data_IF_497972297233
#
_entry.id   IF_497972297233
#
_cell.length_a   1.000
_cell.length_b   1.000
_cell.length_c   1.000
_cell.angle_alpha   90.00
_cell.angle_beta   90.00
_cell.angle_gamma   90.00
#
_symmetry.space_group_name_H-M   'P 1'
#
loop_
_entity.id
_entity.type
_entity.pdbx_description
1 polymer ?
#
# COMPACT_ATOMS: atom_id res chain seq x y z
N UNK A 1 -17.46 68.02 -1.97
CA UNK A 1 -18.69 67.01 -2.57
C UNK A 1 -17.63 65.54 -2.75
N UNK A 2 -17.94 64.50 -2.02
CA UNK A 2 -17.88 63.26 -2.20
C UNK A 2 -18.95 62.58 -3.14
N UNK A 3 -18.86 61.58 -4.11
CA UNK A 3 -19.29 60.67 -3.32
C UNK A 3 -18.44 59.19 -3.43
N UNK A 4 -18.59 58.29 -2.85
CA UNK A 4 -18.55 56.93 -2.19
C UNK A 4 -18.82 56.14 -3.42
N UNK A 5 -17.51 55.24 -3.73
CA UNK A 5 -18.07 54.12 -4.44
C UNK A 5 -17.45 52.75 -3.34
N UNK A 6 -18.34 52.13 -3.23
CA UNK A 6 -18.78 51.12 -2.49
C UNK A 6 -18.36 49.64 -3.51
N UNK A 7 -16.81 49.33 -3.49
CA UNK A 7 -16.49 48.17 -4.62
C UNK A 7 -17.65 46.76 -3.48
N UNK A 8 -18.47 46.40 -4.15
CA UNK A 8 -19.19 45.14 -3.38
C UNK A 8 -17.82 43.61 -3.93
N UNK A 9 -17.24 43.57 -3.29
CA UNK A 9 -16.09 42.17 -3.13
C UNK A 9 -17.35 41.27 -2.98
N UNK A 10 -17.92 40.58 -4.30
CA UNK A 10 -18.62 39.12 -4.11
C UNK A 10 -18.03 38.13 -3.84
N UNK A 11 -17.91 37.87 -2.12
CA UNK A 11 -17.24 36.77 -1.53
C UNK A 11 -18.35 35.21 -2.70
N UNK A 12 -18.57 35.06 -4.00
CA UNK A 12 -18.69 34.07 -4.13
C UNK A 12 -18.30 32.63 -2.88
N UNK A 13 -19.37 32.69 -1.96
CA UNK A 13 -19.60 31.85 -1.13
C UNK A 13 -20.02 30.50 -2.07
N UNK A 14 -18.96 29.42 -2.35
CA UNK A 14 -19.60 28.03 -3.05
C UNK A 14 -20.46 27.49 -2.37
N UNK A 15 -21.75 27.51 -3.29
CA UNK A 15 -22.97 26.77 -2.27
C UNK A 15 -22.76 25.17 -1.60
N UNK A 16 -23.13 25.27 -0.34
CA UNK A 16 -23.18 23.99 -0.09
C UNK A 16 -23.47 22.48 -0.42
N UNK A 17 -24.21 23.10 -1.57
CA UNK A 17 -24.50 21.87 -2.21
C UNK A 17 -23.05 21.30 -3.13
N UNK A 18 -22.06 22.27 -3.34
CA UNK A 18 -21.28 21.61 -4.38
C UNK A 18 -19.92 21.18 -3.83
N UNK A 19 -19.97 21.37 -1.88
CA UNK A 19 -18.86 20.65 -1.64
C UNK A 19 -19.67 19.42 -1.28
N UNK A 20 -20.53 19.35 -1.02
CA UNK A 20 -21.29 17.78 -0.53
C UNK A 20 -20.89 16.54 -2.13
N UNK A 21 -20.80 16.87 -3.03
CA UNK A 21 -20.99 16.40 -3.93
C UNK A 21 -19.56 16.25 -4.67
N UNK A 22 -18.15 16.74 -4.33
CA UNK A 22 -17.05 16.82 -4.44
C UNK A 22 -16.61 16.08 -3.11
N UNK A 23 -17.41 15.84 -2.38
CA UNK A 23 -16.80 14.72 -1.57
C UNK A 23 -16.72 13.46 -1.67
N UNK A 24 -18.50 13.46 -2.08
CA UNK A 24 -18.92 12.00 -2.65
C UNK A 24 -17.79 11.32 -3.98
N UNK A 25 -17.51 12.52 -4.29
CA UNK A 25 -17.02 12.09 -5.22
C UNK A 25 -15.46 11.65 -5.26
N UNK A 26 -15.14 12.18 -4.44
CA UNK A 26 -13.60 11.60 -3.72
C UNK A 26 -13.95 10.31 -3.08
N UNK A 27 -14.51 10.22 -2.08
CA UNK A 27 -15.37 8.52 -1.86
C UNK A 27 -14.75 7.60 -2.75
N UNK A 28 -15.40 7.94 -3.86
CA UNK A 28 -15.86 7.15 -4.65
C UNK A 28 -14.76 6.20 -5.33
N UNK A 29 -13.85 7.61 -5.71
CA UNK A 29 -12.27 7.39 -6.21
C UNK A 29 -11.26 6.70 -5.05
N UNK A 30 -11.30 7.07 -4.06
CA UNK A 30 -11.18 6.13 -3.07
C UNK A 30 -11.02 4.87 -3.13
N UNK A 31 -12.84 4.55 -3.21
CA UNK A 31 -13.36 3.31 -3.21
C UNK A 31 -12.85 2.45 -4.40
N UNK A 32 -12.70 3.04 -5.76
CA UNK A 32 -12.23 2.62 -6.42
C UNK A 32 -10.73 2.22 -6.51
N UNK A 33 -9.93 3.18 -6.54
CA UNK A 33 -8.26 3.05 -5.81
C UNK A 33 -8.02 2.29 -5.31
N UNK A 34 -8.68 1.78 -3.87
CA UNK A 34 -8.17 0.76 -3.01
C UNK A 34 -9.05 -0.27 -3.25
N UNK A 35 -10.31 -0.36 -4.06
CA UNK A 35 -10.95 -1.44 -4.55
C UNK A 35 -9.90 -2.07 -5.52
N UNK A 36 -9.23 -1.65 -6.55
CA UNK A 36 -8.49 -2.09 -7.46
C UNK A 36 -7.45 -3.09 -6.98
N UNK A 37 -6.73 -2.12 -5.41
CA UNK A 37 -5.75 -2.90 -5.25
C UNK A 37 -6.33 -4.78 -4.28
N UNK A 38 -7.29 -4.36 -3.67
CA UNK A 38 -8.35 -5.94 -3.60
C UNK A 38 -8.67 -6.19 -4.68
N UNK A 39 -8.49 -6.34 -5.45
CA UNK A 39 -9.19 -6.82 -7.04
C UNK A 39 -7.62 -7.68 -7.61
N UNK A 40 -6.38 -6.87 -7.75
CA UNK A 40 -5.36 -7.39 -8.35
C UNK A 40 -3.97 -8.04 -7.79
N UNK A 41 -4.05 -7.40 -6.45
CA UNK A 41 -2.97 -7.68 -5.10
C UNK A 41 -3.30 -9.12 -4.94
N UNK A 42 -4.55 -9.56 -4.59
CA UNK A 42 -4.44 -10.98 -3.97
C UNK A 42 -4.75 -11.82 -4.78
N UNK A 43 -5.18 -12.22 -6.08
CA UNK A 43 -5.36 -13.12 -7.17
C UNK A 43 -4.40 -12.89 -7.88
N UNK A 44 -3.85 -11.72 -8.13
CA UNK A 44 -2.49 -12.11 -9.59
C UNK A 44 -2.04 -12.97 -9.81
N UNK A 45 -1.67 -14.00 -8.42
CA UNK A 45 -0.88 -15.04 -8.53
C UNK A 45 -1.67 -15.87 -9.44
N UNK A 46 -3.06 -16.08 -8.76
CA UNK A 46 -3.97 -17.07 -9.39
C UNK A 46 -3.51 -16.99 -11.17
N UNK A 47 -4.29 -15.51 -11.90
CA UNK A 47 -4.65 -15.34 -12.88
C UNK A 47 -3.10 -16.22 -13.41
N UNK A 48 -1.27 -15.77 -12.98
CA UNK A 48 -0.39 -16.29 -13.64
C UNK A 48 -0.24 -17.52 -13.62
N UNK A 49 -0.39 -18.29 -12.69
CA UNK A 49 -0.39 -19.64 -12.62
C UNK A 49 -1.78 -20.78 -13.32
N UNK A 50 -2.87 -19.54 -13.38
CA UNK A 50 -3.78 -19.80 -14.44
C UNK A 50 -3.09 -19.76 -15.99
N UNK A 51 -2.38 -19.23 -16.32
CA UNK A 51 -1.61 -19.06 -17.43
C UNK A 51 -0.92 -19.83 -17.50
N UNK A 52 0.14 -20.65 -17.05
CA UNK A 52 1.19 -21.98 -16.63
C UNK A 52 1.95 -21.41 -16.22
N UNK A 53 2.30 -20.32 -16.00
CA UNK A 53 3.69 -19.39 -15.28
C UNK A 53 4.26 -20.14 -14.00
N UNK A 54 5.01 -20.62 -14.17
CA UNK A 54 6.14 -20.92 -13.11
C UNK A 54 5.91 -20.43 -11.81
N UNK A 55 6.10 -20.82 -10.60
CA UNK A 55 6.42 -19.82 -8.81
C UNK A 55 7.37 -19.20 -9.46
N UNK A 56 8.55 -19.48 -9.88
CA UNK A 56 9.75 -18.36 -10.22
C UNK A 56 9.18 -17.35 -11.19
N UNK A 57 8.09 -17.72 -12.14
CA UNK A 57 8.09 -16.19 -12.91
C UNK A 57 6.90 -15.31 -12.58
N UNK A 58 5.98 -16.20 -11.40
CA UNK A 58 5.30 -15.53 -10.32
C UNK A 58 6.23 -14.40 -9.66
N UNK A 59 6.79 -15.12 -9.02
CA UNK A 59 7.94 -14.61 -7.98
C UNK A 59 8.55 -13.05 -8.92
N UNK A 60 9.44 -13.17 -9.58
CA UNK A 60 9.84 -12.63 -10.71
C UNK A 60 9.20 -11.67 -10.74
N UNK A 61 8.06 -11.47 -11.72
CA UNK A 61 6.87 -10.90 -11.96
C UNK A 61 6.35 -10.10 -10.87
N UNK A 62 5.97 -10.19 -9.42
CA UNK A 62 5.48 -9.42 -8.74
C UNK A 62 6.68 -8.76 -7.89
N UNK A 63 8.10 -9.23 -7.65
CA UNK A 63 9.44 -8.31 -7.47
C UNK A 63 9.62 -7.20 -8.60
N UNK A 64 9.40 -7.52 -10.21
CA UNK A 64 9.48 -5.96 -10.92
C UNK A 64 7.75 -5.21 -10.79
N UNK A 65 7.04 -5.67 -10.52
CA UNK A 65 5.53 -4.58 -9.99
C UNK A 65 6.40 -3.76 -8.84
N UNK A 66 6.58 -4.65 -7.72
CA UNK A 66 6.91 -3.61 -6.63
C UNK A 66 7.96 -2.96 -6.75
N UNK A 67 9.61 -2.82 -7.78
CA UNK A 67 10.50 -1.83 -8.11
C UNK A 67 10.02 -0.71 -8.87
N UNK A 68 9.01 -1.82 -10.00
CA UNK A 68 7.56 -0.32 -10.55
C UNK A 68 7.44 0.79 -9.49
N UNK A 69 6.85 0.51 -8.50
CA UNK A 69 6.30 1.25 -7.03
C UNK A 69 7.65 1.98 -6.82
N UNK A 70 8.47 1.65 -6.77
CA UNK A 70 9.80 3.07 -6.03
C UNK A 70 10.24 4.17 -6.87
N UNK A 71 9.77 3.71 -8.29
CA UNK A 71 10.25 4.95 -9.39
C UNK A 71 9.51 5.71 -9.80
N UNK A 72 8.05 5.34 -9.66
CA UNK A 72 6.90 6.48 -10.12
C UNK A 72 6.26 7.07 -9.32
N UNK A 73 6.95 7.55 -8.32
CA UNK A 73 6.09 8.37 -7.07
C UNK A 73 7.18 9.42 -7.59
N UNK A 74 8.50 9.45 -7.58
CA UNK A 74 9.25 10.26 -7.79
C UNK A 74 8.91 10.86 -9.19
N UNK A 75 8.85 10.37 -10.21
CA UNK A 75 8.69 10.51 -11.34
C UNK A 75 7.72 11.46 -11.48
N UNK A 76 6.52 11.02 -10.95
CA UNK A 76 5.25 12.34 -11.06
C UNK A 76 5.33 13.51 -9.85
N UNK A 77 5.15 12.83 -8.71
CA UNK A 77 6.12 14.38 -8.05
C UNK A 77 6.82 15.25 -8.80
N UNK A 78 7.94 15.10 -9.73
CA UNK A 78 8.48 16.33 -10.40
C UNK A 78 7.77 16.70 -11.89
N UNK A 79 6.91 15.56 -12.27
CA UNK A 79 6.04 16.12 -12.75
C UNK A 79 4.99 16.97 -12.64
N UNK A 80 4.28 16.91 -11.36
CA UNK A 80 3.31 17.63 -10.81
C UNK A 80 4.01 18.81 -10.26
N UNK A 81 4.98 19.19 -9.99
CA UNK A 81 5.54 20.16 -9.02
C UNK A 81 5.84 21.18 -10.61
N UNK A 82 6.50 20.36 -11.37
CA UNK A 82 6.54 21.31 -12.87
C UNK A 82 5.55 21.60 -13.51
N UNK A 83 4.48 20.83 -13.53
CA UNK A 83 3.11 21.47 -13.70
C UNK A 83 2.36 22.56 -12.69
N UNK A 84 1.98 22.36 -11.65
CA UNK A 84 1.33 22.89 -10.79
C UNK A 84 -0.38 22.45 -10.81
N UNK A 85 -0.72 20.86 -11.83
CA UNK A 85 -1.32 20.47 -12.15
C UNK A 85 -2.07 18.90 -12.05
N UNK A 86 -2.07 18.83 -10.39
CA UNK A 86 -2.49 17.70 -9.68
C UNK A 86 -3.82 17.03 -10.25
N UNK A 87 -4.50 17.08 -10.68
CA UNK A 87 -5.70 16.94 -11.53
C UNK A 87 -5.52 16.36 -12.65
N UNK A 88 -4.51 17.12 -13.19
CA UNK A 88 -4.10 16.44 -14.69
C UNK A 88 -3.08 15.47 -15.14
N UNK A 89 -2.36 15.12 -13.88
CA UNK A 89 -1.10 14.21 -14.01
C UNK A 89 -2.26 13.14 -13.25
N UNK A 90 -3.19 13.30 -12.04
CA UNK A 90 -3.86 12.63 -11.84
C UNK A 90 -4.70 11.43 -12.76
N UNK A 91 -4.96 12.50 -13.84
CA UNK A 91 -5.76 11.67 -15.01
C UNK A 91 -5.35 11.00 -16.22
N UNK A 92 -3.87 11.58 -16.27
CA UNK A 92 -2.94 11.11 -17.04
C UNK A 92 -2.77 9.88 -16.66
N UNK A 93 -2.55 9.37 -15.32
CA UNK A 93 -1.84 8.78 -14.40
C UNK A 93 -3.08 7.25 -14.49
N UNK A 94 -3.97 7.98 -14.57
CA UNK A 94 -5.25 6.78 -14.62
C UNK A 94 -5.46 6.17 -16.28
N UNK A 95 -5.47 7.00 -16.89
CA UNK A 95 -5.79 7.15 -18.41
C UNK A 95 -4.26 6.14 -18.83
N UNK A 96 -3.23 6.17 -18.47
CA UNK A 96 -2.10 5.58 -18.38
C UNK A 96 -1.69 4.15 -18.25
N UNK A 97 -2.91 4.15 -16.92
CA UNK A 97 -3.02 3.07 -16.29
C UNK A 97 -3.79 1.99 -17.03
N UNK A 98 -5.20 2.50 -17.42
CA UNK A 98 -5.90 2.19 -18.07
C UNK A 98 -5.47 1.28 -19.25
N UNK A 99 -4.83 2.29 -20.32
CA UNK A 99 -4.15 1.73 -21.71
C UNK A 99 -2.76 0.77 -21.80
N UNK A 100 -2.19 0.71 -20.71
CA UNK A 100 -1.53 0.13 -20.53
C UNK A 100 -1.52 -1.34 -19.69
N UNK A 101 -2.19 -1.60 -18.50
CA UNK A 101 -3.18 -2.90 -18.45
C UNK A 101 -4.43 -3.41 -19.80
N UNK A 102 -4.22 -2.61 -20.34
CA UNK A 102 -5.55 -3.50 -21.81
C UNK A 102 -4.20 -4.13 -23.06
N UNK A 103 -3.18 -3.82 -22.74
CA UNK A 103 -2.33 -4.74 -22.83
C UNK A 103 -2.16 -6.27 -22.29
N UNK A 104 -2.56 -6.69 -21.67
CA UNK A 104 -2.84 -7.72 -21.38
C UNK A 104 -3.17 -9.10 -21.28
N UNK A 105 -4.28 -8.45 -22.03
CA UNK A 105 -5.27 -9.07 -22.74
C UNK A 105 -4.46 -9.55 -24.17
N UNK A 106 -3.45 -8.94 -24.30
CA UNK A 106 -2.85 -9.19 -25.80
C UNK A 106 -1.46 -9.97 -25.61
N UNK A 107 -1.01 -9.77 -24.75
CA UNK A 107 0.34 -10.57 -23.95
C UNK A 107 0.27 -11.71 -23.49
N UNK A 108 0.89 -12.96 -23.80
CA UNK A 108 0.69 -14.59 -23.45
C UNK A 108 1.97 -14.91 -22.93
N UNK A 109 3.31 -14.10 -23.06
CA UNK A 109 4.70 -14.58 -22.74
C UNK A 109 4.83 -13.50 -21.13
N UNK A 110 5.73 -14.05 -20.94
CA UNK A 110 6.59 -13.86 -19.69
C UNK A 110 6.75 -12.26 -19.15
N UNK A 111 7.81 -11.97 -20.46
CA UNK A 111 8.03 -10.65 -21.08
C UNK A 111 7.22 -9.76 -21.12
N UNK A 112 6.00 -9.91 -22.12
CA UNK A 112 5.05 -8.92 -22.15
C UNK A 112 4.05 -8.78 -21.08
N UNK A 113 3.65 -9.71 -20.16
CA UNK A 113 2.99 -9.47 -19.26
C UNK A 113 3.37 -8.52 -18.10
N UNK A 114 4.98 -9.19 -17.70
CA UNK A 114 5.96 -8.52 -17.05
C UNK A 114 5.56 -6.89 -17.02
N UNK A 115 6.13 -6.37 -18.89
CA UNK A 115 5.91 -4.97 -19.25
C UNK A 115 4.71 -4.33 -18.92
N UNK A 116 3.67 -5.11 -19.32
CA UNK A 116 2.40 -4.53 -19.22
C UNK A 116 1.65 -4.07 -17.65
N UNK A 117 2.44 -5.17 -16.78
CA UNK A 117 1.96 -4.79 -15.63
C UNK A 117 3.31 -3.85 -14.75
N UNK A 118 4.21 -3.84 -14.84
CA UNK A 118 5.04 -3.05 -14.45
C UNK A 118 4.83 -1.30 -15.26
N UNK A 119 4.47 -1.53 -15.89
CA UNK A 119 4.25 0.04 -16.60
C UNK A 119 2.37 0.38 -15.98
N UNK A 120 2.04 -1.01 -16.05
CA UNK A 120 0.33 -0.21 -15.15
C UNK A 120 0.91 0.20 -14.09
N UNK A 121 1.76 -0.37 -13.06
CA UNK A 121 2.29 -0.26 -11.62
C UNK A 121 2.50 1.22 -11.73
N UNK A 122 3.67 1.19 -12.78
CA UNK A 122 4.80 2.70 -12.62
C UNK A 122 3.21 4.07 -12.91
N UNK A 123 2.36 3.93 -14.09
CA UNK A 123 1.32 4.73 -14.12
C UNK A 123 0.53 4.69 -12.84
N UNK A 124 0.26 4.11 -12.14
CA UNK A 124 -0.96 4.06 -11.23
C UNK A 124 -0.02 4.81 -10.12
N UNK A 125 0.83 4.56 -9.54
CA UNK A 125 1.88 5.38 -8.45
C UNK A 125 1.23 6.93 -8.70
N UNK A 126 0.80 7.72 -9.92
CA UNK A 126 0.92 8.63 -9.95
C UNK A 126 -0.45 9.32 -9.49
N UNK A 127 -1.04 8.51 -9.36
CA UNK A 127 -2.76 8.21 -8.53
C UNK A 127 -2.83 9.21 -7.15
N UNK A 128 -2.49 8.26 -6.04
CA UNK A 128 -3.00 8.27 -4.75
C UNK A 128 -2.33 10.07 -4.28
N UNK A 129 -0.95 10.10 -4.50
CA UNK A 129 -0.45 11.49 -4.10
C UNK A 129 -1.19 12.58 -4.40
N UNK A 130 -1.81 12.52 -5.69
CA UNK A 130 -2.63 13.76 -6.11
C UNK A 130 -4.13 13.83 -5.51
N UNK A 131 -4.18 12.56 -5.26
CA UNK A 131 -5.92 12.35 -4.50
C UNK A 131 -5.58 12.97 -3.54
N UNK A 132 -4.84 12.38 -2.88
CA UNK A 132 -4.64 12.95 -1.25
C UNK A 132 -4.36 14.33 -1.15
N UNK A 133 -3.55 14.77 -1.90
CA UNK A 133 -3.85 16.58 -2.00
C UNK A 133 -4.90 17.39 -2.11
N UNK A 134 -5.82 16.61 -3.64
CA UNK A 134 -6.67 16.64 -3.57
C UNK A 134 -7.91 17.32 -2.64
N UNK A 135 -7.84 15.97 -2.09
CA UNK A 135 -8.84 15.85 -0.51
C UNK A 135 -8.53 16.53 0.81
N UNK A 136 -6.84 16.85 1.20
CA UNK A 136 -6.27 17.58 2.12
C UNK A 136 -7.32 19.05 1.70
N UNK A 137 -7.21 19.03 0.55
CA UNK A 137 -7.56 21.02 0.42
C UNK A 137 -9.07 20.81 0.41
N UNK A 138 -9.75 20.04 -0.29
CA UNK A 138 -11.17 19.61 -0.17
C UNK A 138 -12.00 19.67 1.33
N UNK A 139 -11.34 18.90 1.92
CA UNK A 139 -11.50 18.56 3.39
C UNK A 139 -11.54 19.91 4.35
N UNK A 140 -9.93 20.49 3.90
CA UNK A 140 -10.03 21.83 5.07
C UNK A 140 -11.20 23.13 5.00
N UNK A 141 -11.91 23.14 3.64
CA UNK A 141 -12.75 23.75 3.04
C UNK A 141 -14.38 23.48 3.68
N UNK A 142 -14.44 22.43 4.38
CA UNK A 142 -15.45 21.46 4.77
C UNK A 142 -15.49 21.26 6.16
N UNK A 143 -16.82 20.55 6.79
CA UNK A 143 -16.62 20.18 8.20
C UNK A 143 -16.28 18.24 8.19
N UNK A 144 -16.22 17.66 6.76
CA UNK A 144 -15.41 16.31 6.86
C UNK A 144 -14.27 16.77 7.23
N UNK A 145 -13.84 15.20 7.75
CA UNK A 145 -12.45 14.75 8.57
C UNK A 145 -11.57 14.02 6.71
N UNK A 146 -10.17 13.99 6.82
CA UNK A 146 -9.37 13.42 5.80
C UNK A 146 -9.57 11.71 5.89
N UNK A 147 -9.99 11.58 7.07
CA UNK A 147 -10.13 9.85 7.31
C UNK A 147 -11.41 9.31 6.95
N UNK A 148 -12.48 10.53 6.84
CA UNK A 148 -13.37 9.91 6.61
C UNK A 148 -14.10 9.59 5.44
N UNK A 149 -13.15 10.77 4.23
CA UNK A 149 -13.22 10.20 2.99
C UNK A 149 -12.40 9.05 2.65
N UNK A 150 -10.99 8.92 3.10
CA UNK A 150 -9.98 8.00 2.88
C UNK A 150 -10.65 6.87 3.54
N UNK A 151 -11.46 6.27 4.85
CA UNK A 151 -12.32 4.78 4.74
C UNK A 151 -12.84 4.09 3.84
N UNK A 152 -13.49 5.10 2.71
CA UNK A 152 -14.03 4.35 1.41
C UNK A 152 -13.29 3.78 0.78
N UNK A 153 -11.80 4.16 0.65
CA UNK A 153 -10.66 2.89 0.24
C UNK A 153 -10.94 1.08 0.70
N UNK A 154 -10.95 1.89 1.87
CA UNK A 154 -10.73 0.40 3.03
C UNK A 154 -12.21 -0.15 2.71
N UNK A 155 -13.33 0.16 2.40
CA UNK A 155 -14.80 -0.58 2.18
C UNK A 155 -14.53 -0.87 0.58
N UNK A 156 -13.64 -0.19 -0.15
CA UNK A 156 -13.63 -0.47 -1.67
C UNK A 156 -12.80 -1.70 -1.49
N UNK A 157 -11.73 -1.82 -1.01
CA UNK A 157 -11.04 -3.00 -0.93
C UNK A 157 -11.73 -4.42 -0.72
N UNK A 158 -12.18 -4.49 0.91
CA UNK A 158 -12.70 -4.93 1.31
C UNK A 158 -14.11 -6.03 0.11
N UNK A 159 -14.71 -5.12 -0.20
CA UNK A 159 -16.07 -5.36 -1.01
C UNK A 159 -15.46 -6.02 -2.17
N UNK A 160 -14.40 -5.43 -3.22
CA UNK A 160 -13.76 -5.86 -4.38
C UNK A 160 -13.19 -7.27 -4.10
N UNK A 161 -12.38 -7.13 -3.43
CA UNK A 161 -11.70 -8.52 -2.40
C UNK A 161 -12.54 -9.76 -2.45
N UNK A 162 -13.84 -9.87 -1.56
CA UNK A 162 -14.79 -10.43 -1.20
C UNK A 162 -15.49 -11.01 -2.98
N UNK A 163 -15.86 -10.01 -3.60
CA UNK A 163 -16.63 -9.67 -4.82
C UNK A 163 -16.07 -10.69 -5.62
N UNK A 164 -14.45 -10.13 -5.99
CA UNK A 164 -13.57 -10.47 -6.93
C UNK A 164 -13.12 -12.41 -6.43
N UNK A 165 -12.87 -12.97 -5.00
CA UNK A 165 -12.87 -13.61 -5.09
C UNK A 165 -14.02 -14.91 -5.14
N UNK A 166 -15.24 -14.03 -4.83
CA UNK A 166 -16.72 -14.94 -5.96
C UNK A 166 -16.59 -15.39 -6.57
N UNK A 167 -16.29 -14.30 -7.39
CA UNK A 167 -16.26 -14.39 -9.09
C UNK A 167 -15.54 -15.83 -9.59
N UNK A 168 -14.18 -15.48 -9.19
CA UNK A 168 -13.54 -16.59 -9.36
C UNK A 168 -13.96 -17.82 -9.08
N UNK A 169 -14.85 -17.94 -8.04
CA UNK A 169 -15.49 -19.71 -7.95
C UNK A 169 -16.29 -19.57 -8.81
N UNK A 170 -16.77 -18.80 -9.58
CA UNK A 170 -17.69 -19.13 -10.55
C UNK A 170 -17.21 -19.03 -12.21
N UNK A 171 -16.00 -18.36 -12.08
CA UNK A 171 -15.87 -18.48 -13.69
C UNK A 171 -14.17 -18.61 -14.01
N UNK A 172 -13.06 -18.24 -15.06
CA UNK A 172 -12.04 -18.31 -15.06
C UNK A 172 -10.91 -17.39 -14.16
N UNK A 173 -9.78 -18.18 -13.92
CA UNK A 173 -8.57 -17.80 -13.20
C UNK A 173 -8.45 -16.27 -13.75
N UNK A 174 -8.77 -15.92 -15.14
CA UNK A 174 -8.35 -14.62 -15.78
C UNK A 174 -9.87 -13.56 -15.04
N UNK A 175 -10.31 -13.92 -14.06
CA UNK A 175 -11.78 -13.05 -13.86
C UNK A 175 -11.01 -11.57 -13.13
N UNK A 176 -10.02 -11.93 -12.04
CA UNK A 176 -9.36 -10.74 -11.32
C UNK A 176 -8.68 -9.59 -12.65
N UNK A 177 -8.06 -9.85 -13.79
CA UNK A 177 -7.60 -9.16 -15.05
C UNK A 177 -9.31 -8.28 -15.65
N UNK A 178 -10.27 -9.44 -15.74
CA UNK A 178 -11.38 -8.52 -16.27
C UNK A 178 -12.21 -7.39 -15.31
N UNK A 179 -12.21 -8.18 -14.38
CA UNK A 179 -12.75 -7.46 -12.98
C UNK A 179 -11.96 -6.01 -13.12
N UNK A 180 -10.38 -5.77 -13.15
CA UNK A 180 -9.32 -4.75 -13.11
C UNK A 180 -9.72 -3.87 -14.31
N UNK A 181 -9.75 -3.89 -15.34
CA UNK A 181 -9.56 -3.54 -16.29
C UNK A 181 -10.96 -2.00 -15.98
N UNK A 182 -12.40 -2.92 -15.66
CA UNK A 182 -13.56 -2.35 -15.15
C UNK A 182 -13.28 -1.75 -14.63
N UNK A 183 -12.50 -1.80 -13.44
CA UNK A 183 -12.32 -0.86 -12.13
C UNK A 183 -11.36 0.33 -12.54
N UNK A 184 -10.78 -0.16 -13.21
CA UNK A 184 -9.57 0.61 -13.51
C UNK A 184 -10.24 2.02 -14.68
N UNK A 185 -11.46 1.43 -15.82
CA UNK A 185 -12.25 2.46 -16.23
C UNK A 185 -12.97 3.02 -15.43
N UNK A 186 -13.24 2.58 -15.00
CA UNK A 186 -14.74 3.43 -13.09
C UNK A 186 -13.42 4.28 -12.76
N UNK A 187 -12.64 4.14 -12.38
CA UNK A 187 -11.29 4.91 -11.65
C UNK A 187 -10.91 6.28 -12.38
N UNK A 188 -10.89 6.15 -13.89
CA UNK A 188 -10.42 6.89 -14.42
C UNK A 188 -11.65 7.62 -14.80
N UNK A 189 -12.98 7.16 -15.08
CA UNK A 189 -14.01 8.12 -15.36
C UNK A 189 -14.21 8.95 -13.84
N UNK A 190 -14.31 8.49 -12.55
CA UNK A 190 -14.43 8.86 -11.38
C UNK A 190 -13.60 10.11 -11.46
N UNK A 191 -12.10 10.28 -11.78
CA UNK A 191 -11.34 11.30 -12.05
C UNK A 191 -11.82 12.98 -12.94
N UNK A 192 -12.69 12.52 -13.60
CA UNK A 192 -13.24 14.18 -14.88
C UNK A 192 -14.21 14.91 -13.83
N UNK A 193 -14.82 13.50 -12.96
CA UNK A 193 -15.72 14.62 -12.07
C UNK A 193 -15.14 15.77 -10.96
N UNK A 194 -13.95 15.16 -10.67
CA UNK A 194 -13.05 15.77 -9.76
C UNK A 194 -12.86 16.84 -10.36
N UNK A 195 -12.95 18.26 -9.22
CA UNK A 195 -12.81 19.61 -9.58
C UNK A 195 -11.88 20.42 -8.20
N UNK A 196 -10.73 20.77 -8.28
CA UNK A 196 -10.01 21.27 -7.45
C UNK A 196 -9.77 22.42 -8.14
N UNK A 197 -9.29 23.58 -7.16
CA UNK A 197 -8.51 24.66 -7.78
C UNK A 197 -7.03 24.24 -8.04
N UNK A 198 -6.84 25.74 -9.39
CA UNK A 198 -5.06 25.05 -9.41
C UNK A 198 -4.36 25.71 -8.09
N UNK A 199 -3.49 24.90 -7.56
CA UNK A 199 -2.72 25.08 -6.60
C UNK A 199 -1.40 25.86 -6.81
N UNK A 200 -0.80 26.55 -6.40
CA UNK A 200 0.67 26.76 -6.52
C UNK A 200 1.54 25.96 -6.26
N UNK A 201 2.34 25.58 -6.97
CA UNK A 201 3.66 24.84 -6.73
C UNK A 201 4.45 25.08 -5.20
N UNK A 202 4.43 24.12 -4.29
CA UNK A 202 4.86 23.75 -3.21
C UNK A 202 5.82 24.50 -3.39
N UNK A 203 6.61 25.22 -2.24
CA UNK A 203 8.09 25.57 -2.36
C UNK A 203 8.93 24.46 -2.01
N UNK A 204 10.04 24.08 -2.92
CA UNK A 204 10.72 23.06 -2.47
C UNK A 204 11.57 23.27 -1.20
N UNK A 205 11.52 22.05 -0.37
CA UNK A 205 12.36 22.08 0.82
C UNK A 205 14.13 22.39 0.61
N UNK A 206 14.79 23.20 0.46
CA UNK A 206 16.01 23.56 0.56
C UNK A 206 17.43 22.42 1.85
N UNK A 207 16.42 21.12 1.93
CA UNK A 207 17.15 20.48 2.63
C UNK A 207 18.73 19.55 2.17
N UNK A 208 19.51 19.55 3.11
CA UNK A 208 20.34 18.80 2.67
C UNK A 208 20.88 17.83 2.82
N UNK A 209 21.27 16.59 2.60
CA UNK A 209 21.32 15.49 2.35
C UNK A 209 20.86 14.33 3.84
N UNK A 210 20.11 13.48 3.80
CA UNK A 210 19.77 12.50 4.45
C UNK A 210 20.66 11.74 4.98
N UNK A 211 21.46 11.75 4.21
CA UNK A 211 22.80 10.45 4.39
C UNK A 211 23.04 10.61 6.13
N UNK A 212 22.82 11.75 6.43
CA UNK A 212 23.65 11.96 7.78
C UNK A 212 23.18 11.16 9.08
N UNK A 213 21.81 11.26 8.86
CA UNK A 213 20.67 10.65 9.51
C UNK A 213 20.55 8.94 9.69
N UNK A 214 20.43 8.55 8.20
CA UNK A 214 20.48 7.53 7.68
C UNK A 214 21.50 6.26 8.16
N UNK A 215 22.77 7.19 8.61
CA UNK A 215 23.96 6.19 9.23
C UNK A 215 23.37 5.85 10.52
N UNK A 216 23.20 6.61 11.26
CA UNK A 216 22.92 6.84 12.31
C UNK A 216 22.13 5.32 13.25
N UNK A 217 22.94 4.71 13.74
CA UNK A 217 22.60 3.37 14.27
C UNK A 217 21.04 2.99 14.95
N UNK A 218 19.98 3.99 15.41
CA UNK A 218 18.86 3.38 15.79
C UNK A 218 17.72 3.45 14.16
N UNK A 219 18.38 4.76 13.29
CA UNK A 219 18.07 4.48 11.90
C UNK A 219 18.32 2.96 11.29
N UNK A 220 19.40 2.84 11.16
CA UNK A 220 19.77 2.19 10.44
C UNK A 220 19.04 0.51 10.45
N UNK A 221 18.91 0.40 12.03
CA UNK A 221 18.70 -1.08 12.70
C UNK A 221 17.14 -0.76 12.28
N UNK A 222 16.57 0.15 12.50
CA UNK A 222 14.76 0.36 11.82
C UNK A 222 14.49 -0.11 10.53
N UNK A 223 15.59 0.47 9.89
CA UNK A 223 15.14 0.67 8.41
C UNK A 223 15.82 -1.20 7.99
N UNK A 224 16.81 -1.59 8.69
CA UNK A 224 17.15 -3.04 8.54
C UNK A 224 15.98 -3.96 8.60
N UNK A 225 14.88 -3.81 10.11
CA UNK A 225 14.19 -4.42 10.65
C UNK A 225 13.07 -5.02 10.01
N UNK A 226 12.58 -3.38 9.66
CA UNK A 226 11.42 -2.80 8.87
C UNK A 226 11.65 -3.65 6.61
N UNK A 227 13.19 -4.12 6.63
CA UNK A 227 13.18 -4.65 5.21
C UNK A 227 13.30 -5.91 5.49
N UNK A 228 13.52 -6.79 6.47
CA UNK A 228 13.55 -8.15 7.09
C UNK A 228 11.53 -7.96 6.99
N UNK A 229 11.02 -7.37 7.79
CA UNK A 229 9.68 -7.54 7.86
C UNK A 229 9.03 -7.54 6.47
N UNK A 230 9.40 -7.05 5.67
CA UNK A 230 8.76 -7.17 4.12
C UNK A 230 9.39 -8.04 3.35
N UNK A 231 10.50 -7.92 3.22
CA UNK A 231 10.98 -9.88 2.85
C UNK A 231 9.58 -10.62 3.57
N UNK A 232 9.77 -10.88 4.40
CA UNK A 232 9.01 -11.72 5.19
C UNK A 232 6.98 -12.13 4.22
N UNK A 233 6.79 -11.11 3.87
CA UNK A 233 5.87 -10.55 3.45
C UNK A 233 5.05 -11.27 2.04
N UNK A 234 6.55 -11.50 1.12
CA UNK A 234 6.42 -11.79 -0.18
C UNK A 234 5.94 -13.11 0.10
N UNK A 235 6.30 -13.58 0.51
CA UNK A 235 5.31 -15.71 0.54
C UNK A 235 3.90 -15.25 1.10
N UNK A 236 3.10 -13.86 1.49
CA UNK A 236 1.89 -13.90 1.76
C UNK A 236 1.37 -12.59 0.69
N UNK A 237 2.34 -12.01 -0.03
CA UNK A 237 1.10 -11.41 -0.95
C UNK A 237 1.42 -11.70 -2.40
N UNK A 238 2.35 -12.79 -2.41
CA UNK A 238 2.50 -13.70 -3.69
C UNK A 238 2.20 -14.59 -3.86
N UNK A 239 1.37 -15.17 -2.81
CA UNK A 239 1.68 -16.88 -2.78
C UNK A 239 0.05 -17.04 -1.80
N UNK A 240 -0.16 -16.25 -1.32
CA UNK A 240 -1.50 -16.43 -0.09
C UNK A 240 -2.54 -16.94 -0.76
N UNK A 241 -3.32 -16.31 -1.85
CA UNK A 241 -4.36 -17.15 -2.36
C UNK A 241 -4.15 -18.45 -2.98
N UNK A 242 -2.91 -18.60 -4.02
CA UNK A 242 -2.45 -19.50 -4.50
C UNK A 242 -2.53 -20.85 -3.15
N UNK A 243 -2.02 -20.58 -2.13
CA UNK A 243 -1.87 -21.39 -0.92
C UNK A 243 -3.27 -21.48 -0.56
N UNK A 244 -4.01 -20.78 -0.27
CA UNK A 244 -5.70 -21.13 0.09
C UNK A 244 -6.35 -22.42 -0.69
N UNK A 245 -6.18 -21.97 -2.27
CA UNK A 245 -6.23 -22.95 -3.13
C UNK A 245 -5.92 -24.19 -2.93
N UNK A 246 -5.18 -24.24 -2.90
CA UNK A 246 -4.38 -25.54 -2.61
C UNK A 246 -4.54 -26.29 -1.35
N UNK A 247 -5.36 -25.79 -0.10
CA UNK A 247 -6.01 -26.01 0.94
C UNK A 247 -7.27 -25.96 0.87
N UNK A 248 -8.08 -26.23 -0.54
CA UNK A 248 -9.34 -26.74 -1.00
C UNK A 248 -10.35 -25.15 -0.16
N UNK A 249 -9.68 -23.94 0.29
CA UNK A 249 -10.30 -22.75 0.67
C UNK A 249 -11.08 -22.38 -1.15
N UNK A 250 -12.34 -22.19 -1.26
CA UNK A 250 -12.48 -20.86 -1.74
C UNK A 250 -12.12 -19.68 -1.76
N UNK A 251 -12.31 -19.25 -3.39
CA UNK A 251 -11.87 -17.67 -3.91
C UNK A 251 -12.78 -16.76 -2.96
N UNK A 252 -13.78 -17.24 -2.73
CA UNK A 252 -14.99 -16.18 -1.30
C UNK A 252 -14.29 -16.55 -0.36
N UNK A 253 -13.79 -17.62 0.39
CA UNK A 253 -13.36 -17.56 1.70
C UNK A 253 -11.71 -17.09 1.61
N UNK A 254 -11.57 -17.17 0.79
CA UNK A 254 -9.80 -16.20 0.30
C UNK A 254 -9.86 -14.78 0.68
N UNK A 255 -10.85 -14.52 -0.27
CA UNK A 255 -11.48 -13.21 -0.07
C UNK A 255 -12.24 -12.47 1.51
N UNK A 256 -12.85 -13.15 2.26
CA UNK A 256 -13.01 -12.73 3.18
C UNK A 256 -11.69 -13.19 4.30
N UNK A 257 -11.16 -14.18 4.44
CA UNK A 257 -9.71 -14.07 4.99
C UNK A 257 -8.74 -12.63 5.33
N UNK A 258 -8.87 -12.17 3.75
CA UNK A 258 -7.85 -11.29 3.32
C UNK A 258 -8.28 -9.90 4.00
N UNK A 259 -10.19 -9.73 3.76
CA UNK A 259 -10.96 -8.75 3.93
C UNK A 259 -10.90 -9.08 5.72
N UNK A 260 -10.71 -9.83 6.74
CA UNK A 260 -10.39 -9.63 7.60
C UNK A 260 -9.08 -8.90 8.16
N UNK A 261 -7.88 -9.12 7.73
CA UNK A 261 -7.21 -8.66 7.78
C UNK A 261 -6.99 -6.76 7.97
N UNK A 262 -7.86 -6.45 6.90
CA UNK A 262 -8.16 -5.73 6.47
C UNK A 262 -9.01 -4.72 7.65
N UNK A 263 -10.02 -5.43 7.73
CA UNK A 263 -10.65 -4.89 9.11
C UNK A 263 -10.15 -4.35 10.65
N UNK A 264 -9.31 -6.13 10.81
CA UNK A 264 -8.03 -5.27 11.62
C UNK A 264 -7.15 -4.13 11.93
N UNK A 265 -6.78 -4.42 10.70
CA UNK A 265 -6.24 -3.06 10.75
C UNK A 265 -6.54 -1.33 10.97
N UNK A 266 -8.01 -1.49 10.27
CA UNK A 266 -9.29 -0.84 10.62
C UNK A 266 -9.20 0.08 11.85
N UNK A 267 -8.98 -1.22 12.64
CA UNK A 267 -9.46 -1.15 14.16
C UNK A 267 -7.77 -0.82 14.81
N UNK A 268 -7.05 -1.36 14.45
CA UNK A 268 -5.45 -0.92 15.30
C UNK A 268 -5.45 0.86 14.73
N UNK A 269 -5.49 1.08 13.99
CA UNK A 269 -5.42 2.11 13.25
C UNK A 269 -6.02 3.45 14.95
N UNK A 270 -7.44 3.11 15.06
CA UNK A 270 -7.96 3.89 15.99
C UNK A 270 -7.42 4.14 17.06
N UNK A 271 -7.10 2.96 17.48
CA UNK A 271 -5.98 2.78 18.89
C UNK A 271 -4.19 3.02 18.95
N UNK A 272 -4.12 2.76 18.02
CA UNK A 272 -2.47 2.93 17.50
C UNK A 272 -1.55 4.07 18.06
N UNK A 273 -2.11 5.33 17.85
CA UNK A 273 -1.38 6.60 18.84
C UNK A 273 -1.48 6.46 20.66
N UNK A 274 -2.47 5.61 21.05
CA UNK A 274 -2.56 5.27 22.26
C UNK A 274 -1.45 4.11 22.86
N UNK A 275 -1.69 3.35 21.82
CA UNK A 275 -0.67 2.14 21.50
C UNK A 275 1.12 2.65 21.80
N UNK A 276 0.95 3.59 21.14
CA UNK A 276 2.45 3.76 20.83
C UNK A 276 3.11 5.34 22.45
N UNK A 277 2.30 5.56 22.97
CA UNK A 277 2.49 6.56 24.33
C UNK A 277 2.18 5.46 25.26
N UNK A 278 1.32 4.59 25.34
CA UNK A 278 2.00 3.38 26.67
C UNK A 278 2.82 2.25 26.53
N UNK A 279 3.30 2.25 25.24
CA UNK A 279 4.40 1.20 25.09
C UNK A 279 5.75 1.12 24.72
N UNK A 280 5.69 2.38 23.70
CA UNK A 280 6.48 3.21 22.87
C UNK A 280 7.05 2.51 21.72
N UNK A 281 7.95 2.82 21.08
CA UNK A 281 8.02 2.74 19.56
C UNK A 281 8.87 1.44 19.83
N UNK A 282 10.07 1.34 20.67
CA UNK A 282 11.05 -0.30 20.52
C UNK A 282 10.17 -1.43 20.65
N UNK A 283 9.51 -1.62 21.74
CA UNK A 283 8.34 -2.12 22.11
C UNK A 283 7.40 -2.84 21.03
N UNK A 284 6.36 -1.99 20.55
CA UNK A 284 5.72 -2.25 19.52
C UNK A 284 6.36 -2.63 18.11
N UNK A 285 7.27 -2.50 17.60
CA UNK A 285 7.99 -2.75 16.46
C UNK A 285 8.53 -4.11 17.10
N UNK A 286 9.50 -4.58 17.96
CA UNK A 286 10.09 -5.70 18.53
C UNK A 286 8.38 -6.71 18.37
N UNK A 287 7.70 -6.28 19.27
CA UNK A 287 6.51 -7.37 19.71
C UNK A 287 5.90 -7.33 18.16
N UNK A 288 5.63 -6.78 17.70
CA UNK A 288 4.90 -6.87 16.05
C UNK A 288 5.59 -7.61 14.84
N UNK A 289 6.73 -7.68 14.85
CA UNK A 289 7.57 -8.16 14.09
C UNK A 289 7.62 -9.52 14.68
N UNK A 290 7.99 -9.75 15.74
CA UNK A 290 8.55 -11.25 16.01
C UNK A 290 7.12 -11.73 16.09
N UNK A 291 5.57 -11.43 16.59
CA UNK A 291 4.16 -11.67 16.72
C UNK A 291 3.90 -12.25 14.86
N UNK A 292 4.56 -11.51 13.77
CA UNK A 292 4.61 -11.75 12.60
C UNK A 292 5.30 -12.68 12.23
N UNK A 293 7.00 -13.51 12.66
CA UNK A 293 7.58 -14.54 12.53
C UNK A 293 6.79 -15.60 13.25
N UNK A 294 6.29 -15.73 14.26
CA UNK A 294 5.26 -16.68 14.95
C UNK A 294 4.04 -17.00 14.14
N UNK A 295 3.58 -15.91 13.42
CA UNK A 295 2.48 -16.09 12.33
C UNK A 295 2.55 -17.04 11.28
N UNK A 296 3.49 -16.32 10.98
CA UNK A 296 4.27 -17.31 9.38
C UNK A 296 4.46 -18.19 9.84
N UNK A 297 5.21 -18.93 10.79
CA UNK A 297 5.50 -20.63 11.16
C UNK A 297 4.35 -21.01 11.51
N UNK A 298 3.69 -20.54 12.07
CA UNK A 298 2.32 -21.11 12.61
C UNK A 298 1.44 -21.46 11.50
N UNK A 299 0.97 -20.74 10.66
CA UNK A 299 0.58 -20.75 9.22
C UNK A 299 1.96 -21.55 8.08
N UNK A 300 2.60 -21.94 7.95
CA UNK A 300 3.88 -23.10 8.29
C UNK A 300 3.13 -23.98 8.08
N UNK A 301 3.14 -24.48 9.56
CA UNK A 301 3.00 -25.58 10.24
C UNK A 301 1.51 -26.45 10.27
N UNK A 302 0.35 -25.44 10.08
CA UNK A 302 -1.21 -25.44 10.67
C UNK A 302 -2.18 -24.82 9.72
N UNK A 303 -1.35 -24.69 8.74
CA UNK A 303 -2.59 -23.51 7.77
C UNK A 303 -3.51 -24.93 7.35
N UNK A 304 -4.10 -25.96 7.52
CA UNK A 304 -4.79 -26.63 7.46
C UNK A 304 -6.06 -26.39 8.08
N UNK A 305 -5.94 -26.19 9.30
CA UNK A 305 -6.43 -25.64 10.20
C UNK A 305 -7.47 -24.09 9.97
N UNK A 306 -8.85 -24.39 9.89
CA UNK A 306 -9.45 -23.30 9.70
C UNK A 306 -9.19 -21.94 10.76
N UNK A 307 -9.14 -22.31 11.73
CA UNK A 307 -9.20 -21.40 13.05
C UNK A 307 -7.50 -20.56 13.13
N UNK A 308 -6.34 -21.17 12.74
CA UNK A 308 -4.82 -20.39 12.61
C UNK A 308 -5.10 -19.72 11.37
N UNK A 309 -5.92 -19.90 10.20
CA UNK A 309 -5.86 -19.02 9.06
C UNK A 309 -6.55 -17.73 9.68
N UNK A 310 -7.78 -18.01 10.14
CA UNK A 310 -8.49 -16.61 10.66
C UNK A 310 -7.32 -15.97 11.92
N UNK A 311 -7.03 -16.37 13.04
CA UNK A 311 -5.90 -15.94 14.20
C UNK A 311 -5.01 -15.15 13.03
N UNK A 312 -4.27 -15.75 12.06
CA UNK A 312 -3.33 -15.14 11.35
C UNK A 312 -3.32 -14.13 10.61
N UNK A 313 -5.13 -13.90 10.01
CA UNK A 313 -5.47 -12.76 9.33
C UNK A 313 -5.66 -11.84 10.34
N UNK A 314 -6.19 -11.86 11.40
CA UNK A 314 -6.16 -10.79 13.02
C UNK A 314 -4.67 -10.40 13.36
N UNK A 315 -3.84 -10.79 13.69
CA UNK A 315 -2.58 -10.53 13.73
C UNK A 315 -1.94 -9.81 12.53
N UNK A 316 -2.46 -9.72 10.93
CA UNK A 316 -1.84 -8.99 10.51
C UNK A 316 -2.16 -7.27 10.10
N UNK A 317 -3.13 -6.77 11.42
CA UNK A 317 -3.64 -5.67 12.08
C UNK A 317 -2.08 -5.67 12.50
N UNK A 318 -1.26 -5.88 13.43
CA UNK A 318 -0.08 -5.55 14.10
C UNK A 318 1.24 -6.18 13.25
N UNK A 319 1.33 -6.55 12.60
CA UNK A 319 2.17 -7.46 11.69
C UNK A 319 2.45 -5.91 10.33
N UNK A 320 1.25 -5.07 10.18
CA UNK A 320 1.60 -4.23 8.95
C UNK A 320 0.57 -3.49 9.66
N UNK A 321 -0.62 -2.86 10.20
CA UNK A 321 -1.16 -1.65 10.55
C UNK A 321 -0.18 -0.93 11.53
N UNK A 322 -0.53 -1.62 12.78
CA UNK A 322 0.56 -1.07 13.55
C UNK A 322 2.47 -0.82 13.59
N UNK A 323 2.82 -2.31 12.62
CA UNK A 323 3.84 -1.60 12.73
C UNK A 323 3.93 -0.26 11.33
N UNK A 324 3.32 -0.26 10.62
CA UNK A 324 3.73 1.19 9.78
C UNK A 324 3.33 2.48 10.77
N UNK A 325 2.26 2.35 11.14
CA UNK A 325 1.80 3.42 12.38
C UNK A 325 3.07 3.76 13.50
N UNK A 326 3.83 2.60 13.78
CA UNK A 326 4.87 2.63 14.31
C UNK A 326 6.12 3.39 13.81
N UNK A 327 6.68 3.16 13.03
CA UNK A 327 7.32 3.24 12.12
C UNK A 327 7.54 4.88 11.13
N UNK A 328 6.03 5.66 10.85
CA UNK A 328 5.77 6.81 10.12
C UNK A 328 6.34 7.58 11.73
N UNK A 329 5.34 7.29 12.93
CA UNK A 329 5.79 7.42 14.50
C UNK A 329 7.52 7.89 14.39
N UNK A 330 7.87 6.92 14.54
CA UNK A 330 9.60 7.01 14.37
C UNK A 330 10.41 8.07 13.91
N UNK A 331 9.70 7.76 12.38
CA UNK A 331 10.34 8.79 11.16
C UNK A 331 10.38 10.31 11.67
N UNK A 332 8.92 10.39 12.22
CA UNK A 332 8.54 11.65 12.53
C UNK A 332 9.36 12.41 13.86
N UNK A 333 9.69 11.73 14.82
CA UNK A 333 10.36 11.63 16.07
C UNK A 333 11.77 11.78 16.35
N UNK A 334 12.37 10.78 15.21
CA UNK A 334 13.65 11.03 15.40
C UNK A 334 14.30 11.85 14.08
N UNK A 335 13.64 12.31 13.10
CA UNK A 335 13.97 13.03 12.10
C UNK A 335 13.47 14.35 12.20
N UNK A 336 14.30 15.27 11.97
CA UNK A 336 14.35 16.68 11.94
C UNK A 336 13.05 17.47 10.71
N UNK A 337 12.51 18.33 11.35
CA UNK A 337 11.12 18.36 10.18
C UNK A 337 11.16 18.54 8.34
N UNK A 338 12.29 18.89 8.31
CA UNK A 338 12.99 19.46 7.04
C UNK A 338 13.52 17.97 6.27
N UNK A 339 13.31 16.93 7.26
CA UNK A 339 13.75 15.68 6.51
C UNK A 339 12.89 14.45 6.81
N UNK A 340 11.49 14.41 7.33
CA UNK A 340 10.74 13.39 7.57
C UNK A 340 10.44 13.16 6.23
N UNK A 341 9.69 13.65 5.28
CA UNK A 341 9.49 13.28 3.95
C UNK A 341 10.68 12.22 3.12
N UNK A 342 11.69 12.66 3.66
CA UNK A 342 13.16 11.61 2.79
C UNK A 342 13.17 10.91 3.93
N UNK A 343 13.15 10.77 5.06
CA UNK A 343 12.87 9.53 5.71
C UNK A 343 12.13 8.64 5.74
N UNK A 344 10.77 8.97 5.41
CA UNK A 344 9.82 8.45 4.69
C UNK A 344 10.12 7.82 3.38
N UNK A 345 10.80 8.35 2.67
CA UNK A 345 10.84 7.88 1.44
C UNK A 345 11.80 6.77 1.51
N UNK A 346 12.79 7.00 2.51
CA UNK A 346 13.69 5.99 2.25
C UNK A 346 13.48 4.67 2.67
N UNK A 347 12.64 4.91 4.15
CA UNK A 347 11.54 3.77 4.43
C UNK A 347 10.93 2.79 3.23
N UNK A 348 9.98 3.73 2.49
CA UNK A 348 9.38 2.99 1.38
C UNK A 348 10.02 2.55 0.47
N UNK A 349 11.13 3.00 0.50
CA UNK A 349 12.19 2.50 -1.16
C UNK A 349 12.46 1.18 -0.60
N UNK A 350 13.48 1.57 0.54
CA UNK A 350 14.24 0.28 1.46
C UNK A 350 13.10 -0.94 1.49
N UNK A 351 12.71 -0.61 2.52
CA UNK A 351 11.90 -1.80 2.70
C UNK A 351 10.71 -2.34 2.32
N UNK A 352 9.94 -1.63 1.86
CA UNK A 352 8.66 -2.19 0.88
C UNK A 352 9.06 -2.41 -0.58
N UNK A 353 9.72 -1.51 -0.99
CA UNK A 353 10.84 -1.48 -2.32
C UNK A 353 10.97 -2.67 -2.21
N UNK A 354 12.93 -2.33 -1.82
CA UNK A 354 14.01 -3.71 -1.48
C UNK A 354 13.72 -4.66 -1.08
N UNK A 355 13.28 -4.51 -0.22
CA UNK A 355 12.69 -6.08 0.89
C UNK A 355 11.60 -6.98 0.31
N UNK A 356 10.46 -5.91 0.00
CA UNK A 356 9.35 -6.53 -0.87
C UNK A 356 9.76 -7.21 -2.06
N UNK A 357 10.55 -6.48 -3.13
CA UNK A 357 10.68 -7.18 -4.65
C UNK A 357 11.95 -8.42 -4.06
N UNK A 358 12.49 -8.32 -3.14
CA UNK A 358 13.33 -9.87 -2.34
C UNK A 358 12.54 -10.79 -2.25
N UNK A 359 11.90 -10.36 -1.28
CA UNK A 359 10.95 -11.25 -0.65
C UNK A 359 10.09 -11.89 -1.52
N UNK A 360 9.65 -11.27 -2.70
CA UNK A 360 8.34 -11.84 -3.63
C UNK A 360 9.24 -12.73 -4.57
N UNK A 361 10.44 -12.38 -4.78
CA UNK A 361 11.51 -12.95 -5.58
C UNK A 361 11.89 -14.27 -4.88
N UNK A 362 12.21 -14.43 -3.78
CA UNK A 362 12.71 -16.21 -3.31
C UNK A 362 11.44 -16.16 -2.90
N UNK A 363 10.07 -16.19 -2.39
CA UNK A 363 8.74 -16.88 -2.10
C UNK A 363 8.84 -17.66 -3.43
N UNK A 364 9.02 -16.77 -4.93
CA UNK A 364 8.77 -17.44 -6.10
C UNK A 364 9.42 -18.55 -6.47
N UNK A 365 11.13 -18.32 -5.88
CA UNK A 365 12.07 -19.47 -6.34
C UNK A 365 11.94 -20.63 -5.04
N UNK A 366 11.20 -20.52 -3.98
CA UNK A 366 10.92 -21.58 -3.22
C UNK A 366 9.51 -22.17 -3.62
N UNK A 367 8.51 -21.86 -3.81
CA UNK A 367 7.08 -22.02 -3.97
C UNK A 367 7.23 -23.75 -4.53
N UNK A 368 7.66 -23.65 -5.60
CA UNK A 368 7.26 -24.96 -6.43
C UNK A 368 5.85 -25.05 -6.47
N UNK A 369 5.17 -24.86 -6.81
CA UNK A 369 3.79 -24.99 -7.70
C UNK A 369 3.12 -25.77 -5.44
N UNK A 370 3.57 -24.92 -5.10
CA UNK A 370 2.74 -25.10 -3.63
C UNK A 370 3.54 -26.24 -2.85
N UNK A 371 4.02 -27.30 -3.51
CA UNK A 371 4.85 -28.30 -2.78
C UNK A 371 6.13 -27.81 -1.87
N UNK A 372 6.46 -26.10 -1.68
CA UNK A 372 7.20 -26.37 -0.66
C UNK A 372 6.48 -25.36 -0.03
N UNK A 373 5.52 -24.93 0.62
CA UNK A 373 4.54 -23.81 1.14
C UNK A 373 5.26 -23.84 2.65
N UNK A 374 5.27 -24.98 3.33
CA UNK A 374 6.14 -25.17 4.42
C UNK A 374 7.42 -24.01 4.60
N UNK A 375 8.52 -24.53 3.57
CA UNK A 375 9.31 -24.37 3.79
C UNK A 375 9.45 -22.88 3.34
N UNK A 376 8.46 -22.10 2.46
CA UNK A 376 8.52 -20.82 1.86
C UNK A 376 7.73 -19.94 3.20
N UNK A 377 6.97 -20.48 4.00
CA UNK A 377 6.60 -19.43 4.98
C UNK A 377 7.41 -20.07 6.48
N UNK A 378 8.26 -20.88 6.23
CA UNK A 378 8.93 -20.90 7.30
C UNK A 378 10.22 -19.86 7.23
N UNK A 379 10.58 -19.88 6.29
CA UNK A 379 12.01 -18.88 5.41
C UNK A 379 11.41 -17.37 5.62
N UNK A 380 10.40 -16.97 5.49
CA UNK A 380 9.14 -15.74 5.82
C UNK A 380 9.34 -15.23 7.66
N UNK A 381 9.09 -16.30 7.73
CA UNK A 381 9.17 -16.61 9.70
C UNK A 381 10.46 -15.87 9.92
N UNK A 382 11.66 -16.67 9.45
CA UNK A 382 13.06 -16.53 9.97
C UNK A 382 13.52 -15.22 9.65
N UNK A 383 13.12 -14.72 8.40
CA UNK A 383 13.07 -13.08 7.83
C UNK A 383 12.74 -12.31 9.10
N UNK A 384 11.49 -12.36 9.37
CA UNK A 384 10.44 -12.05 10.32
C UNK A 384 11.44 -11.72 11.85
N UNK A 385 11.96 -13.09 12.45
CA UNK A 385 12.55 -13.30 13.58
C UNK A 385 14.31 -12.60 13.24
N UNK A 386 14.84 -12.49 12.25
CA UNK A 386 15.79 -11.78 12.15
C UNK A 386 16.04 -10.33 12.09
N UNK A 387 14.90 -10.03 11.79
CA UNK A 387 14.40 -7.95 11.94
C UNK A 387 13.96 -8.10 13.56
N UNK A 388 13.34 -8.72 13.94
CA UNK A 388 13.15 -8.81 15.39
C UNK A 388 14.29 -8.70 16.71
N UNK A 389 15.11 -9.73 16.07
CA UNK A 389 16.52 -9.79 17.10
C UNK A 389 16.84 -8.86 16.77
N UNK A 390 17.47 -7.95 15.66
CA UNK A 390 18.30 -6.91 15.30
C UNK A 390 17.63 -5.62 16.04
N UNK A 391 16.52 -5.53 16.29
CA UNK A 391 15.64 -4.45 17.01
C UNK A 391 16.72 -4.20 18.77
N UNK A 392 16.99 -5.51 18.75
CA UNK A 392 17.95 -5.98 20.31
C UNK A 392 19.39 -5.42 20.17
N UNK A 393 19.92 -5.00 19.10
CA UNK A 393 21.34 -4.37 18.62
C UNK A 393 21.17 -2.65 19.17
N UNK A 394 20.17 -2.06 19.16
CA UNK A 394 19.73 -0.96 19.68
C UNK A 394 18.45 -0.96 20.80
N UNK A 395 18.94 -0.08 21.96
CA UNK A 395 18.40 0.01 23.23
C UNK A 395 17.14 0.48 23.29
N UNK A 396 16.13 0.85 23.99
CA UNK A 396 15.36 1.30 24.09
C UNK A 396 15.29 3.32 24.00
N UNK A 397 15.92 3.67 24.70
CA UNK A 397 16.90 4.88 25.07
C UNK A 397 17.54 5.55 23.74
N UNK A 398 17.88 4.45 23.15
CA UNK A 398 18.56 5.24 21.68
C UNK A 398 17.33 5.19 20.47
N UNK A 399 16.57 4.96 20.45
CA UNK A 399 15.26 4.82 19.80
C UNK A 399 14.43 5.83 19.95
N UNK A 400 13.44 5.89 21.65
CA UNK A 400 12.76 7.03 22.07
C UNK A 400 13.80 8.14 22.86
N UNK A 401 14.78 8.47 22.79
CA UNK A 401 15.21 9.72 23.04
C UNK A 401 16.00 10.39 21.97
N UNK A 402 16.08 9.74 20.73
CA UNK A 402 16.73 10.10 19.30
C UNK A 402 15.95 11.59 18.89
N UNK A 403 15.93 12.24 19.61
CA UNK A 403 16.03 13.99 19.14
C UNK A 403 17.25 13.65 18.37
N UNK A 404 17.40 13.94 17.18
CA UNK A 404 18.38 14.32 16.09
C UNK A 404 19.01 15.39 16.62
N UNK A 405 20.20 15.64 17.40
CA UNK A 405 20.83 16.47 17.67
C UNK A 405 21.40 17.34 16.55
#
# INVERSE_FOLDING_TARGET
LSPNGLNDAKSTSASPASGKTGLFILAITYWLYFGQLGVLVPYLGIFLDGRGFSSAEIGELFAVITLARILGPGLWAGVADKTGNAIGVMRLGCLLTVLTFSSVFYFTSFWGLTLAFGLMMMFWTAVLPQLEVITMNTVAKTKATYGQVRLWGSVGFICLTVGVGKALDIFSTDTPVHASIGVLALLFISTLFIRAPKEAAPESSTAGSIWKYAKQKPFAIFIFASACLQISFGAYYGFFALYMRDLDYSGQQTGIFIALGVLAEVGIFLIARRLISQFGVWNLLFVSIALTGLRWYVMAAFADTFMVIVLSQLIHALSFGLTHAVSVHFIHQFLPKAYQSRGQAVYISIAFGLGGAFGNYMAGQQWQQGTNAYETFVTAAVFAAIGALSLLLCSRKEMESAKAA
#
